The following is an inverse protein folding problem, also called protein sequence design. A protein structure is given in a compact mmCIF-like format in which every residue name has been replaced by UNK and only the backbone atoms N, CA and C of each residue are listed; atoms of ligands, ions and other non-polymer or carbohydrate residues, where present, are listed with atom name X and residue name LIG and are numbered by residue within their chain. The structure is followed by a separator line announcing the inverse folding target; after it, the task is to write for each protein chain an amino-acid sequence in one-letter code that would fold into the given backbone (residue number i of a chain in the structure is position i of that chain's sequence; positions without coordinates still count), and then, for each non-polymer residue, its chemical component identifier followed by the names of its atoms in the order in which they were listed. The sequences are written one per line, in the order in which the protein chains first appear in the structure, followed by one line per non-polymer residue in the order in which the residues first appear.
data_IF_278999917979
#
_entry.id   IF_278999917979
#
_cell.length_a   1.000
_cell.length_b   1.000
_cell.length_c   1.000
_cell.angle_alpha   90.00
_cell.angle_beta   90.00
_cell.angle_gamma   90.00
#
_symmetry.space_group_name_H-M   'P 1'
#
loop_
_entity.id
_entity.type
_entity.pdbx_description
1 polymer ?
#
# COMPACT_ATOMS: atom_id res chain seq x y z
N UNK A 1 -41.65 4.39 -2.92
CA UNK A 1 -40.78 3.28 -2.60
C UNK A 1 -39.57 4.23 -1.79
N UNK A 2 -39.21 3.84 -0.78
CA UNK A 2 -38.14 4.21 -0.27
C UNK A 2 -37.03 2.71 -0.35
N UNK A 3 -35.87 3.23 -0.81
CA UNK A 3 -34.78 2.23 -1.11
C UNK A 3 -34.13 2.32 0.65
N UNK A 4 -34.31 0.85 1.32
CA UNK A 4 -33.46 1.10 2.11
C UNK A 4 -32.09 0.15 1.91
N UNK A 5 -31.14 1.43 1.32
CA UNK A 5 -29.73 0.92 1.51
C UNK A 5 -29.39 0.31 2.53
N UNK A 6 -29.53 -0.92 2.82
CA UNK A 6 -28.47 -2.15 3.58
C UNK A 6 -27.15 -2.08 3.75
N UNK A 7 -26.63 -1.34 5.25
CA UNK A 7 -25.34 -1.21 5.22
C UNK A 7 -23.96 -1.93 4.74
N UNK A 8 -23.10 -1.63 4.37
CA UNK A 8 -22.14 -2.49 3.80
C UNK A 8 -21.62 -3.23 4.90
N UNK A 9 -21.10 -4.37 4.01
CA UNK A 9 -20.77 -5.59 5.05
C UNK A 9 -19.48 -5.31 6.11
N UNK A 10 -19.62 -6.43 7.33
CA UNK A 10 -18.84 -5.49 8.24
C UNK A 10 -17.24 -5.66 8.05
N UNK A 11 -16.77 -6.49 6.91
CA UNK A 11 -15.65 -6.43 6.82
C UNK A 11 -14.72 -5.51 6.28
N UNK A 12 -15.46 -4.82 5.16
CA UNK A 12 -15.16 -3.35 4.46
C UNK A 12 -14.86 -2.40 5.11
N UNK A 13 -15.55 -2.29 6.87
CA UNK A 13 -15.00 -1.51 7.41
C UNK A 13 -13.83 -1.54 8.22
N UNK A 14 -13.40 -2.50 8.24
CA UNK A 14 -12.35 -3.44 9.08
C UNK A 14 -11.16 -3.08 7.94
N UNK A 15 -11.32 -3.36 6.44
CA UNK A 15 -9.94 -3.11 5.66
C UNK A 15 -9.79 -1.77 5.68
N UNK A 16 -10.53 -1.00 5.48
CA UNK A 16 -10.39 0.95 5.75
C UNK A 16 -9.53 1.54 6.62
N UNK A 17 -9.96 1.05 8.17
CA UNK A 17 -9.75 0.86 9.60
C UNK A 17 -7.86 0.36 9.02
N UNK A 18 -7.70 -0.54 8.35
CA UNK A 18 -6.30 -1.12 8.45
C UNK A 18 -5.37 0.01 7.29
N UNK A 19 -5.66 0.16 6.22
CA UNK A 19 -5.14 1.02 5.27
C UNK A 19 -5.12 2.06 6.06
N UNK A 20 -5.70 2.83 6.20
CA UNK A 20 -5.91 4.07 6.90
C UNK A 20 -4.79 4.01 8.49
N UNK A 21 -4.73 3.03 9.21
CA UNK A 21 -3.50 2.60 9.86
C UNK A 21 -2.64 2.17 9.54
N UNK A 22 -2.47 1.63 8.22
CA UNK A 22 -1.15 1.43 7.79
C UNK A 22 -0.32 3.02 6.79
N UNK A 23 -1.26 3.76 6.43
CA UNK A 23 -0.80 5.22 6.40
C UNK A 23 -0.55 6.18 7.08
N UNK A 24 -1.03 5.94 8.12
CA UNK A 24 -0.57 7.04 9.35
C UNK A 24 0.46 6.31 10.21
N UNK A 25 1.01 4.67 10.00
CA UNK A 25 2.43 4.14 10.48
C UNK A 25 3.16 4.32 9.76
N UNK A 26 3.51 4.14 8.18
CA UNK A 26 4.04 4.76 7.40
C UNK A 26 4.23 6.52 7.40
N UNK A 27 3.14 7.28 7.51
CA UNK A 27 3.39 8.90 7.42
C UNK A 27 3.69 9.42 9.05
N UNK A 28 3.63 8.42 9.91
CA UNK A 28 4.28 8.90 11.17
C UNK A 28 5.73 8.68 11.32
N UNK A 29 5.92 6.78 11.43
CA UNK A 29 7.16 6.30 11.82
C UNK A 29 8.13 6.82 10.97
N UNK A 30 8.03 7.22 9.80
CA UNK A 30 9.59 7.54 9.00
C UNK A 30 9.58 9.01 9.12
N UNK A 31 9.40 10.03 10.45
CA UNK A 31 9.60 11.16 10.67
C UNK A 31 9.54 11.15 12.24
N UNK A 32 9.83 9.91 12.87
CA UNK A 32 9.95 9.77 14.31
C UNK A 32 11.51 9.67 15.02
N UNK A 33 12.00 8.71 13.59
CA UNK A 33 13.60 8.72 13.98
C UNK A 33 13.94 10.21 14.79
N UNK A 34 14.18 11.16 13.58
CA UNK A 34 14.32 12.39 13.35
C UNK A 34 14.01 13.25 14.90
N UNK A 35 12.38 13.52 14.73
CA UNK A 35 11.79 13.87 16.12
C UNK A 35 12.27 13.27 17.10
N UNK A 36 12.51 11.93 17.49
CA UNK A 36 13.10 11.55 18.84
C UNK A 36 14.49 11.77 18.71
N UNK A 37 15.48 12.32 17.20
CA UNK A 37 17.06 12.49 17.70
C UNK A 37 17.41 12.85 19.27
N UNK A 38 16.88 14.00 19.58
CA UNK A 38 17.03 14.82 20.93
C UNK A 38 17.27 14.16 22.08
N UNK A 39 16.56 13.07 21.90
CA UNK A 39 16.38 11.97 23.17
C UNK A 39 17.84 11.30 23.64
N UNK A 40 18.42 11.31 22.82
CA UNK A 40 19.95 10.68 22.79
C UNK A 40 19.75 9.86 22.82
N UNK A 41 20.74 8.77 23.80
CA UNK A 41 21.57 7.35 23.81
C UNK A 41 20.47 6.55 24.93
N UNK A 42 20.35 5.10 24.76
CA UNK A 42 20.05 4.25 25.14
C UNK A 42 20.94 3.39 24.86
N UNK A 43 21.74 2.83 26.42
CA UNK A 43 22.87 2.22 26.17
C UNK A 43 23.72 2.71 25.23
N UNK A 44 24.39 1.47 24.81
CA UNK A 44 25.20 1.54 23.49
C UNK A 44 24.55 1.87 21.94
N UNK A 45 23.20 2.24 21.84
CA UNK A 45 22.45 2.94 21.15
C UNK A 45 21.86 3.79 21.29
N UNK A 46 20.88 4.60 20.35
CA UNK A 46 19.98 5.80 20.08
C UNK A 46 18.29 5.45 20.20
N UNK A 47 17.88 6.79 20.79
CA UNK A 47 16.26 6.06 20.98
C UNK A 47 15.78 6.23 19.23
N UNK A 48 16.98 6.62 17.97
CA UNK A 48 15.91 7.04 16.89
C UNK A 48 16.21 5.76 16.65
N UNK A 49 17.90 5.07 16.76
CA UNK A 49 17.50 3.26 16.14
C UNK A 49 16.73 2.65 16.60
N UNK A 50 16.00 2.56 17.53
CA UNK A 50 14.53 1.63 17.81
C UNK A 50 13.64 1.91 17.49
N UNK A 51 13.18 3.60 16.97
CA UNK A 51 11.91 3.85 16.36
C UNK A 51 12.67 3.48 14.62
N UNK A 52 13.71 3.59 14.30
CA UNK A 52 13.73 2.78 13.43
C UNK A 52 13.44 1.39 13.05
N UNK A 53 14.05 0.44 14.33
CA UNK A 53 13.48 -0.85 14.20
C UNK A 53 12.04 -0.78 14.32
N UNK A 54 11.36 -0.41 14.95
CA UNK A 54 9.82 -0.33 15.18
C UNK A 54 9.20 -0.41 13.78
N UNK A 55 9.69 0.97 13.02
CA UNK A 55 8.78 1.59 11.73
C UNK A 55 8.39 0.33 10.62
N UNK A 56 9.29 -0.76 10.40
CA UNK A 56 8.77 -1.63 9.59
C UNK A 56 7.96 -3.08 10.37
N UNK A 57 8.02 -2.76 10.93
CA UNK A 57 6.44 -3.76 11.92
C UNK A 57 5.30 -2.80 11.83
N UNK A 58 5.59 -1.67 12.45
CA UNK A 58 4.25 -1.09 12.52
C UNK A 58 3.37 -0.83 11.49
N UNK A 59 4.36 -0.36 9.73
CA UNK A 59 3.83 -0.65 8.86
C UNK A 59 3.48 -1.85 7.82
N UNK A 60 4.20 -3.02 8.06
CA UNK A 60 4.34 -4.07 7.40
C UNK A 60 3.05 -5.04 7.94
N UNK A 61 2.61 -4.94 9.74
CA UNK A 61 1.42 -5.60 10.04
C UNK A 61 0.52 -4.77 9.78
N UNK A 62 -0.02 -3.75 9.44
CA UNK A 62 -0.90 -3.05 9.33
C UNK A 62 -1.32 -3.33 7.92
N UNK A 63 -0.06 -3.21 7.10
CA UNK A 63 -0.65 -3.58 5.62
C UNK A 63 -0.68 -4.70 5.29
N UNK A 64 -0.51 -5.99 6.25
CA UNK A 64 -0.56 -7.40 5.99
C UNK A 64 -1.87 -7.51 6.83
N UNK A 65 -2.48 -6.34 7.78
CA UNK A 65 -3.86 -6.47 8.35
C UNK A 65 -4.92 -6.21 7.72
N UNK A 66 -4.62 -5.21 6.38
CA UNK A 66 -5.61 -4.39 5.68
C UNK A 66 -5.32 -5.76 4.35
N UNK A 67 -4.62 -6.56 3.87
CA UNK A 67 -4.36 -7.45 3.24
C UNK A 67 -5.73 -8.54 3.08
N UNK A 68 -5.31 -9.10 4.73
CA UNK A 68 -6.06 -10.21 5.19
C UNK A 68 -7.50 -9.72 5.52
N UNK A 69 -7.95 -8.71 5.74
CA UNK A 69 -9.28 -8.33 5.70
C UNK A 69 -10.24 -7.71 4.46
N UNK A 70 -9.15 -7.28 3.66
CA UNK A 70 -9.47 -7.50 1.86
C UNK A 70 -9.68 -8.57 1.71
N UNK A 71 -9.30 -10.00 2.61
CA UNK A 71 -9.31 -11.34 1.11
C UNK A 71 -8.19 -11.32 0.63
N UNK A 72 -7.18 -10.45 0.46
CA UNK A 72 -6.06 -11.04 -0.74
C UNK A 72 -5.88 -12.22 -1.17
N UNK A 73 -5.93 -12.45 -2.63
CA UNK A 73 -5.51 -13.66 -3.23
C UNK A 73 -3.99 -14.03 -3.07
N UNK A 74 -3.43 -15.10 -3.03
CA UNK A 74 -2.30 -15.69 -3.24
C UNK A 74 -1.31 -14.63 -3.90
N UNK A 75 -1.36 -14.24 -4.93
CA UNK A 75 -0.38 -12.91 -6.07
C UNK A 75 -0.54 -11.67 -5.33
N UNK A 76 -1.24 -11.46 -4.63
CA UNK A 76 -1.19 -10.48 -3.69
C UNK A 76 -0.68 -10.69 -2.42
N UNK A 77 -0.54 -11.54 -1.72
CA UNK A 77 0.24 -11.93 -0.36
C UNK A 77 1.55 -12.15 -1.54
N UNK A 78 1.68 -12.63 -2.67
CA UNK A 78 3.21 -13.07 -3.10
C UNK A 78 4.12 -11.68 -3.01
N UNK A 79 3.23 -10.49 -3.80
CA UNK A 79 3.20 -9.02 -3.98
C UNK A 79 4.08 -8.76 -3.39
N UNK A 80 3.20 -8.79 -1.65
CA UNK A 80 3.50 -8.43 -0.59
C UNK A 80 4.61 -8.74 0.33
N UNK A 81 4.93 -10.37 0.36
CA UNK A 81 6.01 -10.58 0.77
C UNK A 81 7.07 -10.17 0.47
N UNK A 82 7.05 -10.20 -1.26
CA UNK A 82 8.28 -9.20 -1.68
C UNK A 82 8.97 -8.20 -1.79
N UNK A 83 7.59 -7.41 -1.62
CA UNK A 83 7.76 -5.88 -1.03
C UNK A 83 8.10 -6.05 0.15
N UNK A 84 7.52 -6.65 1.06
CA UNK A 84 8.22 -6.35 2.74
C UNK A 84 9.35 -7.00 3.23
N UNK A 85 10.01 -7.75 2.27
CA UNK A 85 11.39 -8.13 2.27
C UNK A 85 12.30 -7.51 1.73
N UNK A 86 11.99 -6.87 0.67
CA UNK A 86 12.36 -5.87 0.31
C UNK A 86 12.77 -4.16 0.88
N UNK A 87 11.49 -3.93 1.87
CA UNK A 87 11.44 -2.71 2.61
C UNK A 87 12.28 -3.26 3.65
N UNK A 88 12.20 -4.38 4.33
CA UNK A 88 12.77 -4.62 5.78
C UNK A 88 14.16 -4.46 4.88
N UNK A 89 14.74 -5.21 4.54
CA UNK A 89 16.48 -5.40 4.06
C UNK A 89 16.94 -3.27 3.71
N UNK A 90 15.69 -2.86 3.19
CA UNK A 90 16.08 -1.20 2.39
C UNK A 90 16.47 -0.63 3.75
N UNK A 91 15.41 -0.72 4.94
CA UNK A 91 15.04 -0.07 6.18
C UNK A 91 16.72 -0.57 6.86
N UNK A 92 17.04 -1.73 7.42
CA UNK A 92 18.14 -2.43 7.74
C UNK A 92 19.16 -1.77 7.28
N UNK A 93 19.64 -1.93 6.44
CA UNK A 93 20.60 -1.06 5.44
C UNK A 93 20.90 0.13 6.18
N UNK A 94 19.59 0.61 5.95
CA UNK A 94 19.57 2.18 6.46
C UNK A 94 19.65 2.24 8.06
N UNK A 95 19.25 2.03 9.18
CA UNK A 95 19.95 1.07 10.21
C UNK A 95 21.27 1.34 10.71
N UNK A 96 21.42 0.32 10.22
CA UNK A 96 23.20 -0.26 10.09
C UNK A 96 23.92 1.09 9.82
N UNK A 97 24.00 1.27 8.65
CA UNK A 97 24.52 2.76 8.34
C UNK A 97 24.54 3.98 9.03
N UNK A 98 23.37 4.27 9.57
CA UNK A 98 23.05 5.37 10.71
C UNK A 98 23.98 4.98 11.89
N UNK A 99 23.46 3.52 12.88
CA UNK A 99 24.48 2.64 13.40
C UNK A 99 25.53 3.21 13.40
N UNK A 100 26.34 3.11 12.37
CA UNK A 100 27.50 3.45 11.93
C UNK A 100 28.47 4.49 12.18
N UNK A 101 27.26 5.50 11.46
CA UNK A 101 27.55 7.24 11.06
C UNK A 101 27.70 7.46 12.28
N UNK A 102 26.97 7.30 12.86
CA UNK A 102 26.85 7.90 14.84
C UNK A 102 28.45 7.29 15.64
N UNK A 103 29.05 6.22 14.90
CA UNK A 103 30.48 6.27 15.93
C UNK A 103 31.84 7.01 15.11
N UNK A 104 31.30 6.66 13.79
CA UNK A 104 32.40 7.40 12.89
C UNK A 104 31.86 8.05 11.95
N UNK A 105 31.75 9.67 12.18
CA UNK A 105 30.99 10.40 11.26
C UNK A 105 31.77 10.96 10.08
N UNK A 106 31.10 11.09 9.08
CA UNK A 106 31.57 11.96 7.94
C UNK A 106 32.50 11.08 7.08
N UNK A 107 32.20 9.67 7.25
CA UNK A 107 32.75 8.45 6.26
C UNK A 107 32.12 8.42 4.98
N UNK A 108 32.26 8.33 3.59
CA UNK A 108 31.53 8.48 2.19
C UNK A 108 30.44 7.52 2.00
N UNK A 109 30.93 6.21 2.68
CA UNK A 109 30.83 4.29 2.69
C UNK A 109 29.23 4.59 3.08
N UNK A 110 28.92 5.52 4.58
CA UNK A 110 27.94 5.55 5.55
C UNK A 110 26.44 6.10 4.37
N UNK A 111 27.09 7.27 3.72
CA UNK A 111 26.31 8.37 3.05
C UNK A 111 25.74 7.22 2.10
N UNK A 112 26.68 6.33 1.52
CA UNK A 112 26.13 5.91 0.12
C UNK A 112 25.16 4.73 0.66
N UNK A 113 25.16 4.08 1.68
CA UNK A 113 24.51 2.74 1.90
C UNK A 113 22.85 3.47 2.88
N UNK A 114 23.05 4.75 3.69
CA UNK A 114 22.07 5.36 4.46
C UNK A 114 21.09 5.77 2.72
N UNK A 115 21.79 6.92 2.31
CA UNK A 115 20.73 7.80 2.03
C UNK A 115 20.81 7.03 0.42
N UNK A 116 21.08 6.51 0.17
CA UNK A 116 21.47 6.04 -1.20
C UNK A 116 20.82 4.78 -1.42
N UNK A 117 21.66 3.71 -1.05
CA UNK A 117 21.21 2.79 -1.54
C UNK A 117 20.24 1.79 -0.34
N UNK A 118 20.12 1.71 0.64
CA UNK A 118 18.75 1.56 1.71
C UNK A 118 17.80 2.51 1.46
N UNK A 119 17.54 3.74 1.10
CA UNK A 119 16.38 4.59 0.38
C UNK A 119 16.03 4.04 -0.63
N UNK A 120 16.82 3.66 -1.47
CA UNK A 120 16.03 2.88 -3.01
C UNK A 120 15.83 1.57 -2.92
N UNK A 121 16.15 0.82 -2.30
CA UNK A 121 15.46 -0.39 -1.80
C UNK A 121 14.36 -0.31 -1.09
N UNK A 122 14.17 0.43 0.17
CA UNK A 122 13.47 0.96 0.96
C UNK A 122 11.79 1.20 0.26
N UNK A 123 12.23 2.17 -0.23
CA UNK A 123 10.92 3.06 -1.35
C UNK A 123 10.53 1.85 -2.63
N UNK A 124 11.36 1.12 -3.25
CA UNK A 124 11.42 0.08 -3.78
C UNK A 124 10.31 -1.00 -3.28
N UNK A 125 10.34 -1.73 -2.11
CA UNK A 125 9.93 -2.80 -1.42
C UNK A 125 8.17 -1.27 -0.76
N UNK A 126 8.63 -0.36 -0.31
CA UNK A 126 7.45 0.74 -0.16
C UNK A 126 6.58 0.17 -1.26
N UNK A 127 6.70 0.38 -2.38
CA UNK A 127 5.76 0.74 -3.66
C UNK A 127 5.00 -0.37 -4.13
N UNK A 128 6.21 -1.95 -3.96
CA UNK A 128 5.71 -2.90 -4.11
C UNK A 128 4.37 -3.48 -2.86
N UNK A 129 4.43 -3.18 -1.80
CA UNK A 129 3.51 -3.27 -1.05
C UNK A 129 2.33 -2.40 -1.07
N UNK A 130 2.75 -0.88 -1.43
CA UNK A 130 1.37 -0.08 -1.88
C UNK A 130 0.32 -0.77 -2.91
N UNK A 131 1.22 -1.36 -4.10
CA UNK A 131 0.90 -1.97 -5.64
C UNK A 131 -0.10 -3.31 -4.90
N UNK A 132 0.33 -4.19 -4.40
CA UNK A 132 -0.09 -5.01 -3.48
C UNK A 132 -1.56 -4.68 -2.81
N UNK A 133 -1.77 -3.82 -1.82
CA UNK A 133 -2.73 -3.45 -1.31
C UNK A 133 -3.97 -2.71 -2.36
N UNK A 134 -3.15 -2.11 -3.37
CA UNK A 134 -4.15 -1.28 -4.57
C UNK A 134 -4.60 -2.48 -5.33
N UNK A 135 -4.31 -3.55 -5.47
CA UNK A 135 -4.28 -4.46 -5.92
C UNK A 135 -6.27 -4.82 -5.70
N UNK A 136 -5.74 -5.10 -4.21
CA UNK A 136 -7.00 -5.39 -3.16
C UNK A 136 -8.39 -4.56 -3.64
N UNK A 137 -7.92 -3.46 -3.61
CA UNK A 137 -9.06 -2.16 -3.65
C UNK A 137 -9.18 -2.66 -5.12
N UNK A 138 -8.62 -2.59 -6.13
CA UNK A 138 -9.09 -2.80 -7.45
C UNK A 138 -9.82 -3.87 -8.09
N UNK A 139 -9.52 -5.33 -7.20
CA UNK A 139 -10.31 -6.25 -7.34
C UNK A 139 -12.35 -5.99 -6.66
N UNK A 140 -11.58 -5.27 -5.68
CA UNK A 140 -12.74 -5.11 -4.65
C UNK A 140 -14.20 -4.01 -5.26
N UNK A 141 -13.37 -2.95 -6.04
CA UNK A 141 -13.62 -1.95 -7.04
C UNK A 141 -14.96 -2.54 -7.96
N UNK A 142 -14.39 -3.89 -9.01
CA UNK A 142 -14.36 -4.79 -9.97
C UNK A 142 -15.90 -5.24 -9.49
N UNK A 143 -15.50 -6.24 -8.59
CA UNK A 143 -16.59 -7.14 -7.89
C UNK A 143 -17.80 -6.60 -7.44
N UNK A 144 -17.75 -5.37 -6.61
CA UNK A 144 -18.67 -4.49 -6.22
C UNK A 144 -19.24 -3.95 -7.32
N UNK A 145 -18.61 -3.29 -8.24
CA UNK A 145 -19.61 -2.42 -9.84
C UNK A 145 -19.71 -4.03 -10.56
N UNK A 146 -19.59 -4.95 -10.65
CA UNK A 146 -20.20 -6.12 -11.43
C UNK A 146 -22.04 -6.45 -10.43
N UNK A 147 -21.63 -6.96 -9.56
CA UNK A 147 -22.47 -7.37 -8.60
C UNK A 147 -23.63 -6.51 -8.30
N UNK A 148 -23.20 -5.13 -8.26
CA UNK A 148 -23.94 -3.94 -7.78
C UNK A 148 -25.02 -3.56 -9.10
N UNK A 149 -24.52 -4.06 -10.17
CA UNK A 149 -25.24 -3.71 -11.58
C UNK A 149 -24.92 -2.65 -11.73
N UNK A 150 -23.81 -1.94 -11.40
CA UNK A 150 -23.43 -0.57 -11.61
C UNK A 150 -21.91 -0.52 -12.23
N UNK A 151 -21.73 -1.48 -13.62
CA UNK A 151 -20.35 -1.75 -13.86
C UNK A 151 -19.80 -0.25 -14.73
N UNK A 152 -20.75 -0.32 -15.90
CA UNK A 152 -20.64 1.23 -16.67
C UNK A 152 -20.12 1.99 -15.85
N UNK A 153 -20.74 2.56 -14.64
CA UNK A 153 -20.20 3.60 -13.80
C UNK A 153 -19.23 3.34 -13.45
N UNK A 154 -19.55 2.19 -12.87
CA UNK A 154 -17.32 1.77 -12.23
C UNK A 154 -16.62 1.98 -13.24
N UNK A 155 -16.85 1.60 -14.40
CA UNK A 155 -15.89 1.40 -15.52
C UNK A 155 -15.17 3.08 -15.66
N UNK A 156 -16.95 3.66 -15.57
CA UNK A 156 -16.45 5.31 -15.98
C UNK A 156 -15.68 6.29 -15.27
N UNK A 157 -15.76 5.62 -13.91
CA UNK A 157 -15.09 6.82 -12.53
C UNK A 157 -13.97 5.97 -12.27
N UNK A 158 -14.07 4.74 -12.80
CA UNK A 158 -11.90 4.22 -12.85
C UNK A 158 -11.58 4.95 -13.90
N UNK A 159 -12.36 4.64 -15.28
CA UNK A 159 -11.48 5.53 -16.40
C UNK A 159 -11.25 7.15 -15.92
N UNK A 160 -12.05 7.36 -15.09
CA UNK A 160 -11.74 9.35 -14.94
C UNK A 160 -10.59 9.49 -14.27
N UNK A 161 -10.79 8.76 -13.06
CA UNK A 161 -9.53 8.71 -11.96
C UNK A 161 -8.37 8.49 -12.41
N UNK A 162 -7.94 7.40 -13.53
CA UNK A 162 -7.08 6.71 -14.53
C UNK A 162 -6.43 7.95 -15.20
N UNK A 163 -7.41 7.94 -16.07
CA UNK A 163 -6.53 9.73 -16.97
C UNK A 163 -6.16 10.68 -16.10
N UNK A 164 -6.90 11.18 -14.87
CA UNK A 164 -6.68 12.27 -14.58
C UNK A 164 -5.69 11.88 -13.47
N UNK A 165 -5.42 10.74 -12.92
CA UNK A 165 -4.01 10.25 -12.46
C UNK A 165 -2.81 10.44 -13.42
N UNK A 166 -3.12 10.03 -14.66
CA UNK A 166 -1.94 10.02 -15.88
C UNK A 166 -1.60 11.84 -15.96
N UNK A 167 -2.53 12.29 -15.70
CA UNK A 167 -2.11 13.92 -16.07
C UNK A 167 -1.80 14.51 -14.85
N UNK A 168 -1.78 13.84 -13.66
CA UNK A 168 -1.64 14.29 -12.01
C UNK A 168 -0.31 13.49 -11.61
N UNK A 169 0.10 12.96 -12.53
CA UNK A 169 1.03 11.86 -12.16
C UNK A 169 2.61 12.13 -10.92
N UNK A 170 2.41 13.55 -10.67
CA UNK A 170 3.55 14.84 -10.10
C UNK A 170 2.78 14.66 -8.81
N UNK A 171 1.58 14.60 -8.56
CA UNK A 171 0.90 14.90 -7.83
C UNK A 171 0.30 13.44 -6.70
N UNK A 172 -1.04 13.73 -6.25
CA UNK A 172 -1.99 12.56 -5.92
C UNK A 172 -2.21 11.84 -7.53
N UNK A 173 -2.09 12.07 -8.22
CA UNK A 173 -2.70 11.24 -9.64
C UNK A 173 -1.45 9.81 -9.43
N UNK A 174 -0.19 9.50 -9.19
CA UNK A 174 0.23 9.36 -8.95
C UNK A 174 -0.40 7.60 -7.83
N UNK A 175 -0.98 7.92 -7.06
CA UNK A 175 -1.57 7.06 -5.96
C UNK A 175 -3.04 6.52 -6.30
N UNK A 176 -3.65 7.42 -7.37
CA UNK A 176 -4.53 6.91 -8.43
C UNK A 176 -4.63 6.04 -9.20
N UNK A 177 -3.22 6.04 -10.22
CA UNK A 177 -3.34 4.55 -11.00
C UNK A 177 -3.28 3.05 -10.69
N UNK A 178 -2.03 3.24 -9.15
CA UNK A 178 -2.65 1.93 -9.34
C UNK A 178 -3.60 1.24 -8.53
N UNK A 179 -4.67 2.26 -8.04
CA UNK A 179 -5.83 1.94 -7.42
C UNK A 179 -7.04 1.49 -8.76
N UNK A 180 -7.00 3.05 -9.62
CA UNK A 180 -8.04 2.44 -10.41
C UNK A 180 -7.72 2.15 -12.07
N UNK A 181 -6.33 2.18 -12.32
CA UNK A 181 -6.33 1.35 -13.51
C UNK A 181 -6.16 0.05 -13.93
N UNK A 182 -5.84 -1.28 -13.08
CA UNK A 182 -5.84 -2.12 -12.86
C UNK A 182 -7.88 -2.51 -12.72
N UNK A 183 -8.36 -1.53 -11.53
CA UNK A 183 -10.14 -1.83 -12.18
C UNK A 183 -10.62 -1.67 -13.52
N UNK A 184 -10.55 -0.23 -14.25
CA UNK A 184 -10.55 -0.09 -15.58
C UNK A 184 -10.12 -1.36 -16.29
N UNK A 185 -9.09 -2.01 -16.27
CA UNK A 185 -9.03 -2.84 -17.49
C UNK A 185 -9.88 -4.14 -16.66
N UNK A 186 -9.86 -4.40 -15.60
CA UNK A 186 -10.61 -5.31 -15.40
C UNK A 186 -12.25 -5.84 -15.36
N UNK A 187 -12.95 -4.13 -15.24
CA UNK A 187 -14.21 -3.97 -15.93
C UNK A 187 -14.42 -4.04 -17.69
N UNK A 188 -13.43 -3.47 -18.09
CA UNK A 188 -13.12 -3.61 -19.60
C UNK A 188 -13.19 -5.07 -20.40
N UNK A 189 -11.89 -5.81 -19.49
CA UNK A 189 -11.68 -7.07 -19.93
C UNK A 189 -13.21 -8.17 -19.84
N UNK A 190 -13.42 -8.09 -18.45
CA UNK A 190 -15.03 -8.59 -18.26
C UNK A 190 -15.98 -8.55 -19.38
N UNK A 191 -16.14 -7.40 -19.63
CA UNK A 191 -17.14 -6.10 -20.24
C UNK A 191 -17.47 -7.11 -21.69
N UNK A 192 -16.11 -7.21 -22.27
CA UNK A 192 -16.09 -7.23 -23.67
C UNK A 192 -15.75 -8.85 -24.11
N UNK A 193 -15.24 -10.01 -22.71
CA UNK A 193 -15.55 -11.00 -22.44
C UNK A 193 -16.70 -11.82 -22.28
N UNK A 194 -17.33 -11.16 -22.01
CA UNK A 194 -19.06 -11.64 -21.36
C UNK A 194 -19.70 -10.98 -22.67
N UNK A 195 -19.33 -10.03 -23.36
CA UNK A 195 -20.16 -9.17 -23.95
C UNK A 195 -21.30 -8.50 -23.58
N UNK A 196 -21.09 -7.67 -22.36
CA UNK A 196 -22.26 -7.10 -21.27
C UNK A 196 -21.17 -6.89 -19.91
N UNK A 197 -22.32 -7.14 -18.98
CA UNK A 197 -21.71 -7.44 -17.71
C UNK A 197 -22.82 -7.87 -16.93
N UNK A 198 -22.87 -8.96 -17.16
CA UNK A 198 -23.70 -9.88 -16.51
C UNK A 198 -22.94 -9.88 -15.31
N UNK A 199 -23.94 -10.11 -13.79
CA UNK A 199 -23.28 -10.68 -12.30
C UNK A 199 -22.57 -12.08 -12.35
N UNK A 200 -21.83 -11.72 -11.76
CA UNK A 200 -21.13 -12.92 -11.59
C UNK A 200 -20.99 -14.28 -10.56
N UNK A 201 -22.35 -13.91 -10.08
CA UNK A 201 -23.62 -14.50 -9.43
C UNK A 201 -24.68 -15.36 -10.30
N UNK A 202 -25.24 -14.28 -11.45
CA UNK A 202 -26.37 -15.15 -12.79
C UNK A 202 -25.16 -16.20 -13.65
N UNK A 203 -23.55 -15.97 -13.21
CA UNK A 203 -23.35 -17.10 -13.94
C UNK A 203 -22.58 -18.41 -13.32
N UNK A 204 -23.11 -18.44 -11.60
CA UNK A 204 -23.00 -19.04 -10.84
C UNK A 204 -21.34 -19.43 -10.58
N UNK A 205 -20.65 -17.95 -10.20
CA UNK A 205 -19.37 -18.28 -9.74
C UNK A 205 -19.51 -17.98 -8.49
N UNK A 206 -20.25 -17.54 -7.78
CA UNK A 206 -20.32 -16.89 -6.02
C UNK A 206 -21.41 -17.96 -5.65
#
# INVERSE_FOLDING_TARGET
MTSTTAPPPANDRHARRWLAACALAYGLTHHIGFGLAWLGMVGDTRWADWADVLTPYAVLLTAAAALHAGRADHRGWALYLVGAITYVEGHGIHLAANSVGNDTPGIAVVHLWDEVAGHYIWYAGTALVVAALALVVAVTWTTNSLEGGTAVMGLLVAAAFTAWGLRTRHDLGGVLIPAFAPAFVALTAYGVWQRGFPQPTELGWL
#
